data_IF_491830655988
#
_entry.id   IF_491830655988
#
_cell.length_a   1.000
_cell.length_b   1.000
_cell.length_c   1.000
_cell.angle_alpha   90.00
_cell.angle_beta   90.00
_cell.angle_gamma   90.00
#
_symmetry.space_group_name_H-M   'P 1'
#
loop_
_entity.id
_entity.type
_entity.pdbx_description
1 polymer ?
#
# COMPACT_ATOMS: atom_id res chain seq x y z
N UNK A 1 -9.74 -22.67 31.22
CA UNK A 1 -8.85 -22.73 29.96
C UNK A 1 -9.65 -22.36 28.52
N UNK A 2 -9.76 -21.43 28.19
CA UNK A 2 -10.86 -21.22 26.46
C UNK A 2 -9.48 -20.59 25.79
N UNK A 3 -9.67 -21.07 24.61
CA UNK A 3 -8.68 -21.26 23.36
C UNK A 3 -9.23 -19.84 22.94
N UNK A 4 -8.70 -19.30 22.75
CA UNK A 4 -8.44 -17.85 22.13
C UNK A 4 -8.50 -18.41 20.71
N UNK A 5 -9.87 -18.24 20.02
CA UNK A 5 -9.33 -18.76 18.37
C UNK A 5 -8.18 -17.83 17.64
N UNK A 6 -7.38 -18.47 17.20
CA UNK A 6 -6.62 -17.58 15.96
C UNK A 6 -7.49 -16.80 15.07
N UNK A 7 -7.89 -15.82 14.66
CA UNK A 7 -8.22 -14.72 13.98
C UNK A 7 -7.66 -15.42 12.48
N UNK A 8 -8.38 -16.16 11.58
CA UNK A 8 -7.87 -16.53 10.31
C UNK A 8 -7.54 -15.08 9.55
N UNK A 9 -6.36 -15.35 8.56
CA UNK A 9 -5.92 -14.52 7.66
C UNK A 9 -7.41 -13.87 6.81
N UNK A 10 -8.58 -14.83 6.76
CA UNK A 10 -9.82 -14.05 5.91
C UNK A 10 -10.13 -12.91 6.72
N UNK A 11 -10.35 -13.16 8.35
CA UNK A 11 -11.05 -12.43 9.01
C UNK A 11 -10.22 -11.04 8.99
N UNK A 12 -9.24 -11.39 9.57
CA UNK A 12 -7.96 -10.10 9.32
C UNK A 12 -7.91 -9.06 7.74
N UNK A 13 -8.15 -9.69 6.93
CA UNK A 13 -8.28 -8.97 5.75
C UNK A 13 -10.21 -8.78 5.56
N UNK A 14 -11.16 -8.98 6.10
CA UNK A 14 -12.58 -8.79 5.69
C UNK A 14 -12.29 -7.40 7.22
N UNK A 15 -11.89 -7.38 8.61
CA UNK A 15 -11.60 -6.34 8.65
C UNK A 15 -10.72 -5.33 8.64
N UNK A 16 -10.04 -5.33 8.07
CA UNK A 16 -9.17 -4.38 7.37
C UNK A 16 -9.69 -3.92 6.17
N UNK A 17 -10.81 -4.24 5.36
CA UNK A 17 -11.76 -3.90 4.32
C UNK A 17 -12.78 -3.02 5.10
N UNK A 18 -13.69 -3.30 6.11
CA UNK A 18 -14.10 -2.98 6.76
C UNK A 18 -13.98 -1.50 7.38
N UNK A 19 -12.99 -1.63 8.06
CA UNK A 19 -12.14 -0.31 8.62
C UNK A 19 -12.05 0.55 7.45
N UNK A 20 -11.10 0.26 6.22
CA UNK A 20 -11.38 1.16 5.41
C UNK A 20 -12.14 1.81 4.85
N UNK A 21 -13.43 0.60 4.73
CA UNK A 21 -14.62 1.47 4.46
C UNK A 21 -15.28 2.73 5.59
N UNK A 22 -14.99 2.29 6.76
CA UNK A 22 -15.86 3.08 7.77
C UNK A 22 -14.34 4.54 7.85
N UNK A 23 -13.36 4.58 7.53
CA UNK A 23 -12.48 5.54 7.16
C UNK A 23 -13.06 6.40 6.03
N UNK A 24 -12.80 5.75 4.64
CA UNK A 24 -14.08 6.41 3.58
C UNK A 24 -14.98 7.66 4.39
N UNK A 25 -15.61 6.46 4.81
CA UNK A 25 -17.25 7.26 5.21
C UNK A 25 -16.87 8.21 6.17
N UNK A 26 -15.93 8.47 7.12
CA UNK A 26 -15.71 9.94 7.97
C UNK A 26 -14.90 10.45 7.10
N UNK A 27 -14.32 10.33 5.67
CA UNK A 27 -12.92 11.15 5.43
C UNK A 27 -13.85 12.80 4.80
N UNK A 28 -12.87 14.42 4.80
CA UNK A 28 -13.41 14.83 4.61
C UNK A 28 -14.53 15.03 3.28
N UNK A 29 -15.25 15.73 2.69
CA UNK A 29 -16.16 15.80 1.92
C UNK A 29 -17.14 14.63 1.82
N UNK A 30 -16.90 14.20 3.26
CA UNK A 30 -18.47 12.92 3.29
C UNK A 30 -19.50 13.72 3.95
N UNK A 31 -21.19 13.36 3.94
CA UNK A 31 -21.83 14.33 4.40
C UNK A 31 -22.20 13.79 6.28
N UNK A 32 -21.42 12.21 6.71
CA UNK A 32 -21.07 12.08 8.24
C UNK A 32 -19.81 12.74 8.58
N UNK A 33 -18.50 13.41 7.70
CA UNK A 33 -17.58 13.74 8.46
C UNK A 33 -18.20 15.39 8.60
N UNK A 34 -18.86 16.06 7.54
CA UNK A 34 -19.30 17.32 8.20
C UNK A 34 -20.36 17.35 9.23
N UNK A 35 -21.29 16.66 9.57
CA UNK A 35 -21.71 16.36 10.96
C UNK A 35 -20.63 16.24 12.28
N UNK A 36 -20.04 15.36 11.99
CA UNK A 36 -19.01 15.19 12.81
C UNK A 36 -17.97 16.42 13.32
N UNK A 37 -17.89 16.93 12.15
CA UNK A 37 -17.06 18.25 12.36
C UNK A 37 -17.84 19.47 12.66
N UNK A 38 -19.27 19.08 13.04
CA UNK A 38 -20.22 20.35 13.47
C UNK A 38 -20.46 20.18 14.98
N UNK A 39 -20.89 18.29 15.28
CA UNK A 39 -20.51 18.01 16.69
C UNK A 39 -19.46 18.29 17.46
N UNK A 40 -18.11 18.13 16.99
CA UNK A 40 -17.12 18.49 17.83
C UNK A 40 -17.00 20.34 17.72
N UNK A 41 -16.98 20.81 16.80
CA UNK A 41 -17.35 22.55 17.41
C UNK A 41 -18.37 22.95 17.67
N UNK A 42 -19.50 22.10 18.41
CA UNK A 42 -20.77 22.22 19.10
C UNK A 42 -19.81 22.21 20.54
N UNK A 43 -18.86 21.11 20.73
CA UNK A 43 -18.34 20.85 21.78
C UNK A 43 -19.60 19.78 22.57
N UNK A 44 -19.82 18.42 21.80
CA UNK A 44 -21.02 17.75 22.37
C UNK A 44 -20.46 16.67 21.74
N UNK A 45 -20.93 15.27 22.41
CA UNK A 45 -20.92 14.22 22.47
C UNK A 45 -21.80 13.22 21.43
N UNK A 46 -21.44 12.35 20.87
CA UNK A 46 -22.67 11.48 20.24
C UNK A 46 -21.56 10.12 19.86
N UNK A 47 -23.08 9.37 20.16
CA UNK A 47 -22.77 7.92 19.43
C UNK A 47 -23.62 7.28 18.56
N UNK A 48 -23.16 7.27 16.86
CA UNK A 48 -23.55 6.80 15.51
C UNK A 48 -23.46 5.60 15.04
N UNK A 49 -24.46 5.03 15.45
CA UNK A 49 -24.27 3.44 14.13
C UNK A 49 -24.84 3.54 12.67
N UNK A 50 -23.96 2.90 11.97
CA UNK A 50 -24.05 3.01 10.69
C UNK A 50 -24.36 1.63 9.76
N UNK A 51 -25.39 1.01 9.49
CA UNK A 51 -25.77 -0.01 8.70
C UNK A 51 -25.80 -0.98 9.82
N UNK A 52 -26.43 -2.54 9.96
CA UNK A 52 -26.41 -3.86 10.41
C UNK A 52 -27.85 -3.49 11.19
N UNK A 53 -28.68 -2.65 10.59
CA UNK A 53 -29.81 -1.93 11.02
C UNK A 53 -30.46 -3.27 12.44
N UNK A 54 -30.89 -4.04 11.69
CA UNK A 54 -31.43 -5.28 12.72
C UNK A 54 -30.51 -5.73 13.73
N UNK A 55 -29.76 -5.94 13.86
CA UNK A 55 -28.59 -6.08 14.84
C UNK A 55 -28.79 -5.34 16.19
N UNK A 56 -28.00 -4.10 15.08
CA UNK A 56 -27.86 -2.99 16.15
C UNK A 56 -29.78 -2.18 16.68
N UNK A 57 -30.68 -2.99 16.23
CA UNK A 57 -32.61 -1.79 16.63
C UNK A 57 -32.17 -3.56 17.82
N UNK A 58 -32.03 -4.68 17.84
CA UNK A 58 -32.28 -5.51 18.39
C UNK A 58 -31.10 -5.35 19.34
N UNK A 59 -29.93 -4.93 19.91
CA UNK A 59 -29.35 -4.67 21.23
C UNK A 59 -29.52 -3.39 21.66
N UNK A 60 -30.42 -2.88 21.74
CA UNK A 60 -31.01 -1.24 22.12
C UNK A 60 -32.88 -1.28 22.81
N UNK A 61 -33.07 -0.51 22.97
CA UNK A 61 -34.46 -0.48 23.61
C UNK A 61 -34.64 1.29 23.15
N UNK A 62 -36.16 1.73 23.67
CA UNK A 62 -36.72 3.34 23.20
C UNK A 62 -36.10 4.12 22.68
N UNK A 63 -36.79 5.43 22.89
CA UNK A 63 -35.75 6.25 21.48
C UNK A 63 -36.71 6.90 20.60
N UNK A 64 -36.68 7.73 19.42
CA UNK A 64 -37.49 7.97 18.26
C UNK A 64 -37.53 7.15 17.51
N UNK A 65 -38.11 6.57 17.11
CA UNK A 65 -38.61 6.35 15.38
C UNK A 65 -39.09 7.52 14.58
N UNK A 66 -37.62 8.12 13.88
CA UNK A 66 -38.25 8.89 12.77
C UNK A 66 -38.26 8.63 11.56
N UNK A 67 -37.37 7.57 10.82
CA UNK A 67 -37.06 7.31 9.56
C UNK A 67 -37.30 8.20 8.67
N UNK A 68 -36.46 9.34 9.30
CA UNK A 68 -36.63 10.46 8.48
C UNK A 68 -35.07 10.81 7.07
N UNK A 69 -35.06 10.85 6.15
CA UNK A 69 -34.08 11.32 5.07
C UNK A 69 -32.65 11.76 5.80
N UNK A 70 -31.20 11.02 6.10
CA UNK A 70 -30.38 12.00 6.46
C UNK A 70 -29.88 12.50 5.42
N UNK A 71 -29.33 13.88 6.85
CA UNK A 71 -28.31 15.35 6.17
C UNK A 71 -27.98 15.49 7.71
N UNK A 72 -26.24 16.13 6.96
CA UNK A 72 -25.79 16.34 7.95
C UNK A 72 -25.81 17.01 9.45
N UNK A 73 -26.65 18.41 8.74
CA UNK A 73 -27.82 19.24 9.95
C UNK A 73 -28.64 18.06 10.77
N UNK A 74 -29.58 17.28 10.42
CA UNK A 74 -30.04 16.47 11.33
C UNK A 74 -29.32 15.38 11.79
N UNK A 75 -28.34 14.92 11.47
CA UNK A 75 -27.70 14.12 12.50
C UNK A 75 -27.00 15.21 13.71
N UNK A 76 -26.38 16.51 13.42
CA UNK A 76 -26.40 17.09 14.31
C UNK A 76 -27.08 17.44 15.66
N UNK A 77 -28.32 17.48 14.52
CA UNK A 77 -29.41 17.66 15.97
C UNK A 77 -29.87 17.05 16.19
N UNK A 78 -29.83 15.80 16.52
CA UNK A 78 -30.16 14.61 16.98
C UNK A 78 -29.03 13.91 17.97
N UNK A 79 -27.71 14.42 17.79
CA UNK A 79 -26.57 14.16 18.53
C UNK A 79 -26.53 15.03 19.54
N UNK A 80 -27.49 16.36 20.11
CA UNK A 80 -28.08 16.64 21.17
C UNK A 80 -28.22 16.14 21.75
N UNK A 81 -29.02 15.02 21.77
CA UNK A 81 -29.69 13.90 22.70
C UNK A 81 -28.89 12.94 22.91
N UNK A 82 -29.19 12.68 24.53
CA UNK A 82 -28.47 11.63 24.65
C UNK A 82 -29.27 10.08 24.52
N UNK A 83 -27.87 8.70 24.11
CA UNK A 83 -28.37 7.61 23.35
C UNK A 83 -27.45 7.47 22.06
N UNK A 84 -27.92 6.83 21.43
CA UNK A 84 -26.83 6.57 20.35
C UNK A 84 -28.03 7.10 18.77
N UNK A 85 -28.01 7.34 17.66
CA UNK A 85 -28.32 7.89 16.17
C UNK A 85 -28.14 6.98 15.25
N UNK A 86 -29.11 5.88 15.32
CA UNK A 86 -29.10 4.40 14.19
C UNK A 86 -29.21 5.49 12.64
N UNK A 87 -28.53 4.95 11.47
CA UNK A 87 -28.58 5.47 10.44
C UNK A 87 -28.81 3.99 9.29
N UNK A 88 -29.28 3.59 8.37
CA UNK A 88 -29.33 3.03 7.28
C UNK A 88 -27.64 2.94 6.92
N UNK A 89 -27.66 1.49 5.96
CA UNK A 89 -26.86 0.99 5.44
C UNK A 89 -26.28 1.78 4.03
N UNK A 90 -26.85 2.25 3.72
CA UNK A 90 -26.87 3.32 2.33
C UNK A 90 -26.85 4.95 2.88
N UNK A 91 -26.57 5.43 3.82
CA UNK A 91 -26.60 6.90 4.54
C UNK A 91 -27.79 7.45 4.04
N UNK A 92 -29.18 6.65 3.73
CA UNK A 92 -30.23 7.47 3.46
C UNK A 92 -31.02 8.16 4.17
N UNK A 93 -31.58 7.00 5.57
CA UNK A 93 -32.19 7.40 6.55
C UNK A 93 -31.79 7.82 7.55
N UNK A 94 -32.35 8.20 8.82
CA UNK A 94 -31.64 8.16 10.40
C UNK A 94 -33.26 7.40 10.68
N UNK A 95 -33.17 6.25 11.55
CA UNK A 95 -34.23 5.25 12.31
C UNK A 95 -34.81 5.76 12.85
N UNK A 96 -33.61 5.85 13.84
CA UNK A 96 -33.99 5.97 15.43
C UNK A 96 -32.89 7.49 15.95
N UNK A 97 -33.16 7.60 16.86
CA UNK A 97 -32.37 8.81 17.87
C UNK A 97 -32.60 8.41 19.18
N UNK A 98 -31.90 9.09 20.07
CA UNK A 98 -32.65 8.87 21.82
C UNK A 98 -32.24 7.39 22.03
N UNK A 99 -31.62 6.21 21.19
CA UNK A 99 -31.62 5.05 21.26
C UNK A 99 -30.74 4.76 22.59
N UNK A 100 -31.49 3.70 23.39
CA UNK A 100 -30.16 2.92 24.70
C UNK A 100 -29.90 1.81 23.89
N UNK A 101 -28.14 1.56 23.99
CA UNK A 101 -27.96 0.46 23.46
C UNK A 101 -27.31 0.10 24.50
N UNK A 102 -27.31 -1.38 25.05
CA UNK A 102 -27.55 -2.18 25.84
C UNK A 102 -26.80 -3.52 25.47
N UNK A 103 -25.47 -3.26 25.53
CA UNK A 103 -24.50 -4.62 24.46
C UNK A 103 -24.37 -5.18 25.98
N UNK A 104 -23.76 -6.49 25.50
CA UNK A 104 -23.30 -7.40 26.92
C UNK A 104 -22.36 -6.76 27.50
N UNK A 105 -22.15 -6.64 28.70
CA UNK A 105 -21.50 -5.93 29.83
C UNK A 105 -20.22 -6.89 29.89
N UNK A 106 -19.98 -7.98 29.86
CA UNK A 106 -19.15 -9.50 29.85
C UNK A 106 -18.12 -9.12 28.70
N UNK A 107 -18.47 -8.40 27.23
CA UNK A 107 -17.52 -7.71 26.27
C UNK A 107 -16.36 -7.11 27.05
N UNK A 108 -15.43 -7.77 26.83
CA UNK A 108 -14.28 -6.96 27.19
C UNK A 108 -13.70 -5.76 26.28
N UNK A 109 -13.58 -4.59 27.14
CA UNK A 109 -12.94 -3.20 26.17
C UNK A 109 -11.96 -2.85 27.46
N UNK A 110 -11.30 -2.15 26.65
CA UNK A 110 -10.13 -0.94 26.82
C UNK A 110 -10.60 -0.08 27.19
N UNK A 111 -12.03 0.44 27.01
CA UNK A 111 -12.26 1.63 26.81
C UNK A 111 -12.90 2.21 28.29
N UNK A 112 -13.11 3.42 28.52
CA UNK A 112 -12.73 3.93 29.57
C UNK A 112 -14.02 5.11 29.66
N UNK A 113 -14.61 5.65 28.53
CA UNK A 113 -15.23 6.50 28.70
C UNK A 113 -16.74 5.80 28.57
N UNK A 114 -18.08 6.00 28.77
CA UNK A 114 -19.44 5.30 28.57
C UNK A 114 -19.37 4.91 26.82
N UNK A 115 -19.99 6.39 25.97
CA UNK A 115 -19.78 5.92 25.02
C UNK A 115 -18.45 5.27 23.92
N UNK A 116 -17.57 5.30 24.40
CA UNK A 116 -16.54 4.69 24.08
C UNK A 116 -16.64 2.96 24.10
N UNK A 117 -17.20 2.82 25.44
CA UNK A 117 -17.23 1.05 25.37
C UNK A 117 -18.55 0.53 24.88
N UNK A 118 -19.79 1.52 25.07
CA UNK A 118 -20.51 0.69 24.61
C UNK A 118 -20.32 0.49 22.49
N UNK A 119 -19.58 1.79 22.10
CA UNK A 119 -19.06 1.89 20.88
C UNK A 119 -18.21 0.54 20.59
N UNK A 120 -17.62 0.30 21.06
CA UNK A 120 -16.64 -0.63 21.35
C UNK A 120 -17.13 -2.19 21.21
N UNK A 121 -18.12 -2.52 22.50
CA UNK A 121 -19.25 -3.92 22.47
C UNK A 121 -20.06 -3.93 21.06
N UNK A 122 -20.41 -2.76 20.79
CA UNK A 122 -21.49 -2.98 19.98
C UNK A 122 -20.85 -3.35 18.47
N UNK A 123 -19.41 -2.83 18.36
CA UNK A 123 -18.74 -3.35 16.96
C UNK A 123 -18.53 -4.50 16.77
N UNK A 124 -17.87 -5.51 18.38
CA UNK A 124 -18.40 -6.63 18.40
C UNK A 124 -19.61 -7.92 17.99
N UNK A 125 -20.76 -7.18 18.60
CA UNK A 125 -21.96 -7.66 18.26
C UNK A 125 -22.87 -7.36 17.01
N UNK A 126 -22.13 -6.61 16.35
CA UNK A 126 -22.62 -6.15 15.26
C UNK A 126 -22.06 -5.90 13.99
N UNK A 127 -22.33 -5.85 12.84
CA UNK A 127 -21.41 -5.65 11.57
C UNK A 127 -21.39 -4.07 11.06
N UNK A 128 -22.15 -2.99 12.28
CA UNK A 128 -22.20 -2.12 12.19
C UNK A 128 -21.15 -1.41 12.03
N UNK A 129 -21.04 -0.41 11.36
CA UNK A 129 -19.61 1.02 11.80
C UNK A 129 -20.07 1.84 12.80
N UNK A 130 -19.49 2.10 13.76
CA UNK A 130 -19.73 2.40 15.16
C UNK A 130 -18.99 3.49 15.55
N UNK A 131 -19.56 4.74 15.42
CA UNK A 131 -18.56 6.18 15.38
C UNK A 131 -19.06 6.39 16.90
N UNK A 132 -18.15 6.87 17.88
CA UNK A 132 -18.65 7.81 18.78
C UNK A 132 -17.44 8.97 19.47
N UNK A 133 -17.59 10.37 19.32
CA UNK A 133 -16.99 11.28 19.46
C UNK A 133 -16.99 12.07 21.18
N UNK A 134 -15.99 12.33 21.69
CA UNK A 134 -15.67 12.57 22.97
C UNK A 134 -15.93 14.21 22.74
N UNK A 135 -17.12 14.13 23.72
CA UNK A 135 -17.00 15.75 24.29
C UNK A 135 -15.89 16.61 24.47
N UNK A 136 -15.24 15.65 25.81
CA UNK A 136 -13.97 16.86 26.52
C UNK A 136 -12.99 16.79 25.73
N UNK A 137 -12.76 15.52 24.66
CA UNK A 137 -11.40 15.43 23.66
C UNK A 137 -11.51 16.37 22.73
N UNK A 138 -12.99 16.27 21.81
CA UNK A 138 -13.33 16.39 20.52
C UNK A 138 -12.88 15.46 19.22
N UNK A 139 -12.16 14.22 19.89
CA UNK A 139 -11.83 13.52 19.50
C UNK A 139 -13.05 12.18 18.73
N UNK A 140 -12.94 11.65 17.98
CA UNK A 140 -13.54 10.95 17.03
C UNK A 140 -13.36 9.51 16.63
N UNK A 141 -14.04 8.50 17.59
CA UNK A 141 -12.89 7.43 17.32
C UNK A 141 -14.17 6.33 16.59
N UNK A 142 -13.69 5.50 15.25
CA UNK A 142 -14.77 4.91 14.86
C UNK A 142 -14.18 2.96 15.26
N UNK A 143 -15.45 2.04 15.51
CA UNK A 143 -15.27 0.97 16.12
C UNK A 143 -16.18 0.09 14.43
N UNK A 144 -15.22 -0.75 14.04
CA UNK A 144 -15.52 -2.18 13.78
C UNK A 144 -15.42 -3.77 13.85
N UNK A 145 -15.86 -4.84 14.44
CA UNK A 145 -15.84 -5.79 14.68
C UNK A 145 -14.36 -6.07 15.53
N UNK A 146 -14.53 -5.30 16.82
CA UNK A 146 -14.20 -4.89 17.74
C UNK A 146 -12.46 -4.19 17.84
N UNK A 147 -12.05 -3.73 16.42
CA UNK A 147 -10.90 -2.64 16.06
C UNK A 147 -11.33 -2.02 16.30
N UNK A 148 -10.82 -0.71 16.69
CA UNK A 148 -10.80 0.83 16.50
C UNK A 148 -9.74 1.46 16.22
N UNK A 149 -10.14 3.04 15.37
CA UNK A 149 -9.26 3.95 14.88
C UNK A 149 -9.78 5.37 15.16
N UNK A 150 -8.88 6.03 15.37
CA UNK A 150 -8.57 7.30 15.67
C UNK A 150 -8.72 8.29 14.82
N UNK A 151 -9.84 9.16 14.32
CA UNK A 151 -9.82 9.97 13.24
C UNK A 151 -8.60 11.16 13.41
N UNK A 152 -7.57 10.93 12.89
CA UNK A 152 -6.71 12.20 12.54
C UNK A 152 -7.19 13.33 12.12
N UNK A 153 -6.71 14.81 12.67
CA UNK A 153 -6.98 16.26 12.16
C UNK A 153 -6.35 15.89 11.01
N UNK A 154 -6.98 16.99 9.74
CA UNK A 154 -6.63 17.27 8.24
C UNK A 154 -4.66 17.62 8.43
N UNK A 155 -4.99 18.40 9.54
CA UNK A 155 -3.27 18.40 9.58
C UNK A 155 -1.77 17.80 9.90
N UNK A 156 -2.64 16.93 10.45
CA UNK A 156 -1.75 15.90 11.36
C UNK A 156 -1.79 14.85 9.82
N UNK A 157 -2.36 14.60 9.20
CA UNK A 157 -2.16 13.70 7.87
C UNK A 157 -1.58 14.58 6.89
N UNK A 158 -2.27 15.48 6.73
CA UNK A 158 -0.94 16.55 5.32
C UNK A 158 0.51 16.92 6.05
N UNK A 159 0.76 16.76 7.41
CA UNK A 159 2.16 16.58 8.15
C UNK A 159 3.31 15.39 7.49
N UNK A 160 1.90 14.23 7.59
CA UNK A 160 2.53 12.95 7.35
C UNK A 160 3.14 12.24 5.89
N UNK A 161 1.81 13.21 4.58
CA UNK A 161 1.73 13.62 3.67
C UNK A 161 3.37 14.27 2.68
N UNK A 162 3.56 15.49 3.44
CA UNK A 162 4.91 15.86 3.30
C UNK A 162 6.10 15.45 3.26
N UNK A 163 6.07 14.06 4.47
CA UNK A 163 7.01 13.95 4.81
C UNK A 163 7.03 12.47 3.78
N UNK A 164 6.58 11.70 3.63
CA UNK A 164 6.09 10.80 2.68
C UNK A 164 6.77 11.36 1.19
N UNK A 165 6.01 11.82 0.79
CA UNK A 165 6.46 12.67 -0.50
C UNK A 165 8.17 13.38 -0.47
N UNK A 166 8.29 13.72 0.83
CA UNK A 166 9.82 14.16 0.43
C UNK A 166 10.36 13.04 0.40
N UNK A 167 10.41 12.06 0.96
CA UNK A 167 11.17 10.25 1.27
C UNK A 167 10.69 9.39 -0.41
N UNK A 168 9.85 9.59 -0.57
CA UNK A 168 9.61 9.23 -2.00
C UNK A 168 10.58 9.88 -3.00
N UNK A 169 10.45 11.41 -2.90
CA UNK A 169 11.78 12.20 -4.25
C UNK A 169 12.78 12.17 -4.00
N UNK A 170 13.19 11.29 -2.59
CA UNK A 170 14.52 11.49 -2.11
C UNK A 170 15.07 10.11 -2.81
N UNK A 171 14.16 8.99 -2.13
CA UNK A 171 14.80 7.73 -2.32
C UNK A 171 14.02 7.36 -3.80
N UNK A 172 13.87 8.26 -4.97
CA UNK A 172 13.54 7.85 -5.94
C UNK A 172 14.89 8.31 -6.95
N UNK A 173 15.34 9.50 -6.03
CA UNK A 173 16.32 10.24 -7.08
C UNK A 173 17.74 9.30 -6.42
N UNK A 174 17.69 8.69 -5.51
CA UNK A 174 18.89 7.58 -4.87
C UNK A 174 18.92 6.28 -5.32
N UNK A 175 17.63 5.94 -5.78
CA UNK A 175 17.31 4.33 -6.91
C UNK A 175 17.82 4.60 -8.16
N UNK A 176 17.17 6.23 -9.00
CA UNK A 176 17.59 6.32 -10.44
C UNK A 176 19.22 6.33 -10.30
N UNK A 177 19.37 6.71 -9.54
CA UNK A 177 21.13 6.82 -10.03
C UNK A 177 21.87 5.84 -9.65
N UNK A 178 21.28 4.41 -8.71
CA UNK A 178 21.99 3.35 -8.40
C UNK A 178 21.56 2.50 -9.31
N UNK A 179 20.49 2.43 -10.40
CA UNK A 179 19.77 1.58 -10.85
C UNK A 179 20.97 2.06 -12.30
N UNK A 180 21.43 3.33 -12.49
CA UNK A 180 22.00 3.76 -13.86
C UNK A 180 23.79 3.33 -13.50
N UNK A 181 24.66 3.09 -12.05
CA UNK A 181 25.64 2.67 -11.86
C UNK A 181 25.06 1.06 -12.02
N UNK A 182 24.28 0.22 -11.61
CA UNK A 182 24.34 -0.72 -11.40
C UNK A 182 24.24 -1.14 -13.32
N UNK A 183 23.66 -0.64 -13.97
CA UNK A 183 23.73 -0.94 -15.79
C UNK A 183 25.14 -1.35 -15.99
N UNK A 184 25.98 -0.29 -15.80
CA UNK A 184 27.59 -0.39 -15.75
C UNK A 184 27.84 -1.14 -15.38
N UNK A 185 27.62 -1.42 -14.28
CA UNK A 185 27.93 -2.83 -13.38
C UNK A 185 28.12 -4.18 -14.05
N UNK A 186 26.60 -4.30 -14.68
CA UNK A 186 26.14 -5.50 -15.10
C UNK A 186 27.05 -5.60 -16.70
N UNK A 187 27.39 -4.39 -17.08
CA UNK A 187 27.71 -4.24 -18.72
C UNK A 187 29.08 -5.17 -18.48
N UNK A 188 29.51 -4.22 -17.36
CA UNK A 188 31.05 -4.74 -16.81
C UNK A 188 31.53 -6.20 -16.65
N UNK A 189 30.38 -7.01 -16.13
CA UNK A 189 30.22 -8.44 -15.63
C UNK A 189 30.88 -8.01 -14.05
N UNK A 190 30.66 -6.80 -13.54
CA UNK A 190 31.07 -6.59 -11.54
C UNK A 190 29.90 -6.94 -10.83
N UNK A 191 28.49 -6.79 -10.78
CA UNK A 191 27.73 -6.72 -9.87
C UNK A 191 28.38 -7.50 -8.63
N UNK A 192 27.56 -6.66 -7.61
CA UNK A 192 27.97 -7.93 -6.08
C UNK A 192 26.67 -7.96 -5.78
N UNK A 193 26.45 -9.21 -4.80
CA UNK A 193 24.75 -9.21 -4.27
C UNK A 193 24.46 -7.91 -2.93
N UNK A 194 25.95 -6.94 -2.35
CA UNK A 194 25.76 -5.77 -1.98
C UNK A 194 25.45 -5.11 -2.96
N UNK A 195 25.68 -4.85 -4.00
CA UNK A 195 25.26 -3.57 -4.75
C UNK A 195 23.47 -4.16 -5.19
N UNK A 196 22.98 -5.15 -5.41
CA UNK A 196 21.65 -5.80 -5.43
C UNK A 196 20.95 -5.48 -4.18
N UNK A 197 21.65 -5.21 -3.06
CA UNK A 197 20.47 -5.79 -1.71
C UNK A 197 20.38 -4.14 -1.40
N UNK A 198 21.36 -3.38 -1.96
CA UNK A 198 20.93 -2.22 -1.22
C UNK A 198 19.70 -1.26 -2.47
N UNK A 199 19.81 -1.87 -3.76
CA UNK A 199 18.78 -1.74 -4.97
C UNK A 199 17.40 -1.88 -4.46
N UNK A 200 17.22 -3.03 -4.34
CA UNK A 200 16.07 -3.56 -3.18
C UNK A 200 15.62 -3.15 -1.97
N UNK A 201 16.63 -2.73 -0.95
CA UNK A 201 16.22 -2.08 0.11
C UNK A 201 15.40 -0.94 -0.76
N UNK A 202 16.10 0.11 -1.35
CA UNK A 202 15.51 1.24 -1.96
C UNK A 202 13.94 1.32 -2.71
N UNK A 203 13.88 -0.25 -3.40
CA UNK A 203 12.23 -0.34 -3.68
C UNK A 203 11.45 -0.71 -2.55
N UNK A 204 11.76 -1.38 -1.15
CA UNK A 204 10.73 -1.89 -0.54
C UNK A 204 10.62 -0.34 -0.13
N UNK A 205 11.42 0.53 0.64
CA UNK A 205 11.41 2.15 0.90
C UNK A 205 10.20 2.98 0.47
N UNK A 206 10.54 2.87 -1.05
CA UNK A 206 9.68 3.38 -1.77
C UNK A 206 8.16 2.88 -2.12
N UNK A 207 8.02 1.64 -1.94
CA UNK A 207 7.20 0.37 -2.33
C UNK A 207 6.02 1.11 -0.95
N UNK A 208 6.84 0.88 0.31
CA UNK A 208 6.13 1.52 1.56
C UNK A 208 5.96 2.63 1.87
N UNK A 209 6.36 3.62 1.30
CA UNK A 209 6.29 4.88 1.63
C UNK A 209 5.00 5.39 0.45
N UNK A 210 4.95 4.51 -0.84
CA UNK A 210 3.42 5.05 -1.42
C UNK A 210 2.48 4.43 -1.05
N UNK A 211 2.93 3.02 -0.42
CA UNK A 211 1.41 2.63 -0.14
C UNK A 211 0.92 2.70 0.89
N UNK A 212 1.72 3.99 2.21
CA UNK A 212 1.12 4.61 3.33
C UNK A 212 0.61 5.79 2.93
N UNK A 213 1.22 6.65 1.63
CA UNK A 213 0.94 7.72 1.11
C UNK A 213 -0.73 7.37 0.21
N UNK A 214 -0.88 6.31 -0.56
CA UNK A 214 -2.37 5.90 -0.47
C UNK A 214 -3.57 6.21 0.28
N UNK A 215 -3.04 5.17 1.51
CA UNK A 215 -4.02 5.20 2.54
C UNK A 215 -4.06 6.94 3.35
N UNK A 216 -3.02 7.59 3.54
CA UNK A 216 -3.23 8.94 3.70
C UNK A 216 -4.03 9.46 2.49
N UNK A 217 -4.32 9.66 1.43
CA UNK A 217 -4.99 9.84 0.35
C UNK A 217 -6.71 9.09 0.90
N UNK A 218 -6.67 8.56 0.80
CA UNK A 218 -8.18 7.77 2.21
C UNK A 218 -8.19 8.22 3.09
N UNK A 219 -7.80 8.56 3.92
CA UNK A 219 -7.49 9.60 4.87
C UNK A 219 -8.39 10.70 4.35
N UNK A 220 -7.76 11.41 3.49
CA UNK A 220 -8.06 13.27 3.44
C UNK A 220 -9.11 12.88 2.48
N UNK A 221 -9.44 12.09 2.21
CA UNK A 221 -11.08 12.11 0.96
C UNK A 221 -11.15 13.24 -0.41
N UNK A 222 -11.93 13.89 -0.29
CA UNK A 222 -11.59 14.85 -1.25
C UNK A 222 -10.82 15.76 -1.48
N UNK A 223 -10.18 16.30 -0.55
CA UNK A 223 -8.53 16.92 -0.42
C UNK A 223 -7.70 16.19 -0.42
N UNK A 224 -7.81 15.29 -1.05
CA UNK A 224 -6.48 13.99 -1.22
C UNK A 224 -6.19 14.69 -2.74
N UNK A 225 -6.97 15.00 -3.13
CA UNK A 225 -6.73 15.04 -4.80
C UNK A 225 -5.46 15.39 -5.43
N UNK A 226 -4.68 16.62 -5.20
CA UNK A 226 -3.59 17.05 -5.21
C UNK A 226 -2.44 16.23 -4.96
N UNK A 227 -2.37 15.54 -3.32
CA UNK A 227 -1.60 14.38 -3.33
C UNK A 227 -2.01 12.93 -3.85
N UNK A 228 -2.94 12.93 -4.60
CA UNK A 228 -2.82 11.23 -5.49
C UNK A 228 -2.29 12.12 -7.03
N UNK A 229 -2.21 13.44 -7.17
CA UNK A 229 -1.75 13.35 -8.81
C UNK A 229 0.03 13.59 -8.41
N UNK A 230 0.36 14.36 -7.35
CA UNK A 230 1.55 13.50 -7.06
C UNK A 230 2.24 12.39 -7.26
N UNK A 231 1.43 11.59 -6.48
CA UNK A 231 2.15 10.16 -5.89
C UNK A 231 2.05 9.81 -7.39
N UNK A 232 0.86 9.78 -8.53
CA UNK A 232 1.27 9.29 -10.01
C UNK A 232 2.40 10.07 -10.46
N UNK A 233 2.66 10.96 -10.33
CA UNK A 233 3.77 11.07 -10.77
C UNK A 233 5.35 10.86 -10.52
N UNK A 234 5.03 10.38 -9.24
CA UNK A 234 6.44 10.19 -8.08
C UNK A 234 6.61 8.95 -8.35
N UNK A 235 5.64 8.07 -8.21
CA UNK A 235 5.45 6.81 -8.55
C UNK A 235 4.88 5.81 -10.05
N UNK A 236 5.08 6.34 -11.15
CA UNK A 236 4.77 5.67 -12.01
C UNK A 236 4.66 4.28 -12.17
N UNK A 237 3.87 3.98 -13.18
CA UNK A 237 4.13 2.58 -13.59
C UNK A 237 5.86 1.90 -13.69
N UNK A 238 6.44 2.51 -14.60
CA UNK A 238 8.32 2.47 -14.75
C UNK A 238 8.56 1.87 -13.37
N UNK A 239 8.56 2.08 -12.09
CA UNK A 239 8.93 1.30 -10.79
C UNK A 239 8.51 0.37 -10.80
N UNK A 240 7.20 0.00 -10.84
CA UNK A 240 6.63 -1.34 -10.41
C UNK A 240 7.67 -2.48 -11.32
N UNK A 241 7.74 -2.21 -12.55
CA UNK A 241 8.20 -2.76 -13.82
C UNK A 241 9.63 -2.93 -13.37
N UNK A 242 10.13 -2.12 -13.14
CA UNK A 242 11.88 -1.77 -12.85
C UNK A 242 12.09 -3.08 -11.87
N UNK A 243 11.47 -3.01 -10.71
CA UNK A 243 11.22 -3.68 -9.82
C UNK A 243 11.02 -5.40 -9.83
N UNK A 244 10.29 -5.32 -10.90
CA UNK A 244 9.21 -6.99 -11.44
C UNK A 244 11.28 -7.28 -11.94
N UNK A 245 11.23 -6.76 -13.23
CA UNK A 245 12.36 -6.76 -14.00
C UNK A 245 13.62 -7.21 -13.27
N UNK A 246 14.05 -6.62 -12.08
CA UNK A 246 15.25 -6.75 -11.07
C UNK A 246 14.82 -7.68 -10.39
N UNK A 247 14.16 -8.39 -9.99
CA UNK A 247 13.54 -9.42 -9.19
C UNK A 247 14.42 -10.68 -10.13
N UNK A 248 13.29 -10.74 -11.22
CA UNK A 248 13.93 -11.51 -11.97
C UNK A 248 15.18 -11.65 -12.83
N UNK A 249 15.65 -10.54 -12.88
CA UNK A 249 16.85 -10.97 -12.96
C UNK A 249 18.07 -10.94 -12.67
N UNK A 250 17.69 -11.24 -11.02
CA UNK A 250 18.63 -11.65 -10.16
C UNK A 250 18.04 -13.26 -9.42
N UNK A 251 17.05 -13.51 -9.38
CA UNK A 251 16.25 -14.68 -8.73
C UNK A 251 16.89 -16.18 -9.58
N UNK A 252 17.09 -16.71 -8.59
CA UNK A 252 17.39 -18.44 -9.14
C UNK A 252 16.45 -18.62 -10.51
N UNK A 253 15.37 -18.56 -10.37
CA UNK A 253 14.16 -19.19 -11.11
C UNK A 253 13.78 -17.08 -11.30
N UNK A 254 13.28 -17.17 -13.13
CA UNK A 254 12.93 -15.87 -13.07
C UNK A 254 11.59 -15.59 -13.57
N UNK A 255 11.01 -16.77 -12.99
CA UNK A 255 9.73 -16.95 -13.56
C UNK A 255 8.97 -16.00 -13.04
N UNK A 256 7.83 -14.98 -13.81
CA UNK A 256 6.66 -14.37 -12.65
C UNK A 256 6.06 -14.56 -11.76
N UNK A 257 5.96 -16.12 -11.51
CA UNK A 257 5.02 -16.78 -9.97
C UNK A 257 6.16 -16.49 -8.86
N UNK A 258 7.06 -16.79 -9.39
CA UNK A 258 8.27 -16.65 -8.18
C UNK A 258 9.03 -15.45 -7.89
N UNK A 259 8.78 -14.19 -9.30
CA UNK A 259 9.17 -12.83 -8.88
C UNK A 259 7.89 -12.18 -7.98
N UNK A 260 6.83 -13.06 -8.04
CA UNK A 260 5.67 -12.45 -7.03
C UNK A 260 5.61 -12.47 -5.73
N UNK A 261 6.38 -14.35 -6.01
CA UNK A 261 6.67 -14.93 -4.07
C UNK A 261 7.77 -13.90 -3.22
N UNK A 262 8.85 -13.61 -4.63
CA UNK A 262 10.05 -13.20 -3.57
C UNK A 262 9.92 -11.49 -3.45
N UNK A 263 9.12 -11.09 -3.72
CA UNK A 263 8.24 -9.73 -3.67
C UNK A 263 7.36 -9.60 -2.61
N UNK A 264 6.97 -10.66 -2.10
CA UNK A 264 5.74 -10.83 -1.01
C UNK A 264 6.37 -11.43 0.07
N UNK A 265 7.55 -11.76 -0.48
CA UNK A 265 8.67 -12.29 0.86
C UNK A 265 9.60 -10.86 1.40
N UNK A 266 10.02 -10.41 0.37
CA UNK A 266 10.71 -8.72 0.36
C UNK A 266 9.70 -7.58 1.30
N UNK A 267 8.48 -7.52 0.93
CA UNK A 267 7.43 -6.98 1.94
C UNK A 267 6.72 -6.83 3.27
N UNK A 268 7.33 -8.30 3.57
CA UNK A 268 7.30 -8.81 5.30
C UNK A 268 9.02 -8.48 5.74
N UNK A 269 9.65 -8.47 4.90
CA UNK A 269 11.22 -8.21 5.75
C UNK A 269 11.08 -7.01 6.84
N UNK A 270 11.84 -7.23 7.89
CA UNK A 270 11.99 -5.80 8.56
C UNK A 270 13.16 -5.20 7.67
N UNK A 271 13.18 -3.81 8.28
CA UNK A 271 14.21 -2.59 7.75
C UNK A 271 15.88 -3.33 7.56
N UNK A 272 15.93 -4.09 8.51
CA UNK A 272 17.43 -4.96 9.05
C UNK A 272 17.67 -5.72 8.12
N UNK A 273 16.42 -6.73 8.07
CA UNK A 273 16.86 -7.89 6.89
C UNK A 273 16.70 -7.36 5.55
N UNK A 274 16.33 -6.34 4.99
CA UNK A 274 16.32 -5.41 4.11
C UNK A 274 17.39 -5.18 3.56
N UNK A 275 18.80 -4.95 4.48
CA UNK A 275 19.93 -4.73 4.46
C UNK A 275 20.93 -5.58 4.48
N UNK A 276 20.60 -6.76 4.74
CA UNK A 276 21.30 -8.12 5.05
C UNK A 276 21.87 -8.92 3.30
N UNK A 277 22.69 -8.69 2.89
CA UNK A 277 23.16 -9.52 1.79
C UNK A 277 22.86 -11.04 1.59
N UNK A 278 22.71 -11.59 2.49
CA UNK A 278 22.37 -13.08 2.93
C UNK A 278 20.95 -13.37 2.81
N UNK A 279 20.42 -12.20 3.90
CA UNK A 279 18.94 -12.60 3.97
C UNK A 279 18.29 -12.03 2.30
N UNK A 280 18.49 -11.37 1.95
CA UNK A 280 18.17 -11.22 0.14
C UNK A 280 18.92 -12.56 -0.51
N UNK A 281 19.54 -13.06 -0.18
CA UNK A 281 20.51 -13.91 -0.98
C UNK A 281 19.23 -14.99 -1.06
N UNK A 282 18.92 -15.20 0.20
CA UNK A 282 18.18 -16.52 0.45
C UNK A 282 16.54 -16.19 -0.12
N UNK A 283 16.20 -15.16 0.33
CA UNK A 283 14.84 -14.87 -0.68
C UNK A 283 15.10 -15.02 -2.23
N UNK A 284 15.89 -14.21 -2.77
CA UNK A 284 16.33 -14.56 -4.55
C UNK A 284 16.31 -16.37 -4.31
N UNK A 285 16.05 -17.55 -3.85
CA UNK A 285 16.64 -18.43 -3.35
C UNK A 285 18.00 -18.82 -4.12
N UNK A 286 19.05 -18.24 -3.36
CA UNK A 286 20.57 -18.51 -2.96
C UNK A 286 20.84 -18.73 -1.63
N UNK A 287 21.50 -20.32 -1.50
CA UNK A 287 22.06 -20.64 -0.06
C UNK A 287 23.55 -19.99 0.20
N UNK A 288 24.35 -19.42 0.75
CA UNK A 288 25.71 -19.71 1.73
C UNK A 288 26.36 -18.53 0.46
N UNK A 289 25.68 -17.22 -0.09
CA UNK A 289 26.32 -16.27 -0.89
C UNK A 289 26.89 -15.28 0.58
N UNK A 290 27.92 -14.57 -0.05
CA UNK A 290 28.54 -13.62 1.07
C UNK A 290 28.34 -12.12 -0.01
N UNK A 291 28.69 -11.06 0.66
CA UNK A 291 28.63 -9.89 0.42
C UNK A 291 28.74 -9.47 -0.84
N UNK A 292 30.32 -10.03 -0.84
CA UNK A 292 31.27 -9.78 -2.00
C UNK A 292 30.82 -10.76 -3.23
N UNK A 293 29.79 -11.55 -3.18
CA UNK A 293 29.52 -12.80 -4.01
C UNK A 293 28.98 -11.97 -5.43
N UNK A 294 29.86 -12.12 -6.66
CA UNK A 294 29.02 -11.99 -7.86
C UNK A 294 28.14 -12.42 -8.33
N UNK A 295 27.36 -11.78 -8.77
CA UNK A 295 25.97 -11.99 -9.00
C UNK A 295 25.83 -11.07 -11.09
N UNK A 296 25.76 -12.47 -11.73
CA UNK A 296 25.13 -12.64 -13.00
C UNK A 296 23.93 -12.30 -13.06
N UNK A 297 23.55 -10.94 -14.01
CA UNK A 297 22.11 -10.61 -13.98
C UNK A 297 21.56 -11.40 -15.45
N UNK A 298 20.46 -11.84 -15.90
CA UNK A 298 19.93 -12.25 -16.96
C UNK A 298 19.72 -11.19 -18.35
N UNK A 299 19.66 -9.94 -17.59
CA UNK A 299 19.57 -8.87 -18.65
C UNK A 299 18.01 -8.16 -19.28
N UNK A 300 17.33 -8.75 -18.50
CA UNK A 300 15.32 -8.49 -18.82
C UNK A 300 15.49 -6.70 -18.52
N UNK A 301 16.49 -6.32 -17.31
CA UNK A 301 16.19 -5.00 -17.28
C UNK A 301 16.69 -4.00 -17.97
N UNK A 302 18.19 -4.67 -18.62
CA UNK A 302 18.55 -3.57 -19.12
C UNK A 302 18.41 -3.42 -20.60
N UNK A 303 17.77 -4.85 -21.42
CA UNK A 303 17.64 -5.16 -22.74
C UNK A 303 16.32 -4.20 -22.59
N UNK A 304 14.98 -4.19 -21.82
CA UNK A 304 13.98 -2.86 -21.28
C UNK A 304 14.04 -1.74 -21.79
N UNK A 305 15.39 -1.35 -21.32
CA UNK A 305 16.09 0.06 -21.38
C UNK A 305 16.22 0.18 -22.66
N UNK A 306 16.16 -0.44 -24.27
CA UNK A 306 16.23 -0.16 -25.12
C UNK A 306 14.76 -0.22 -26.29
N UNK A 307 14.96 0.86 -26.60
CA UNK A 307 13.43 1.56 -26.97
C UNK A 307 13.30 0.42 -28.54
N UNK A 308 14.28 0.04 -28.96
CA UNK A 308 14.14 -1.06 -30.05
C UNK A 308 13.76 -2.57 -29.77
N UNK A 309 13.95 -2.78 -28.21
CA UNK A 309 13.57 -4.07 -27.79
C UNK A 309 11.76 -4.38 -27.39
N UNK A 310 11.17 -5.10 -28.10
CA UNK A 310 9.40 -4.61 -27.63
C UNK A 310 8.77 -5.89 -26.88
N UNK A 311 8.44 -5.64 -26.02
CA UNK A 311 7.73 -6.66 -25.32
C UNK A 311 7.82 -8.21 -26.00
N UNK A 312 7.64 -8.57 -24.86
CA UNK A 312 8.05 -10.36 -25.15
C UNK A 312 10.04 -10.64 -25.88
N UNK A 313 10.19 -9.37 -26.32
CA UNK A 313 11.62 -10.07 -26.75
C UNK A 313 12.63 -10.27 -25.90
N UNK A 314 12.69 -9.55 -24.68
CA UNK A 314 13.69 -9.31 -23.63
C UNK A 314 13.47 -10.88 -23.40
N UNK A 315 12.28 -11.54 -23.15
CA UNK A 315 12.14 -12.76 -22.82
C UNK A 315 12.97 -13.80 -23.39
N UNK A 316 12.34 -13.48 -24.95
CA UNK A 316 13.29 -14.38 -25.52
C UNK A 316 14.82 -14.46 -25.81
N UNK A 317 15.04 -13.60 -26.06
CA UNK A 317 16.85 -13.14 -26.18
C UNK A 317 17.49 -13.94 -24.51
N UNK A 318 16.61 -13.58 -23.29
CA UNK A 318 17.52 -13.90 -22.13
C UNK A 318 17.22 -15.65 -22.09
N UNK A 319 16.19 -15.91 -22.48
CA UNK A 319 16.11 -17.01 -22.40
C UNK A 319 16.75 -18.44 -23.97
N UNK A 320 17.63 -17.74 -24.67
CA UNK A 320 18.39 -18.45 -25.25
C UNK A 320 20.19 -18.39 -24.56
N UNK A 321 20.18 -16.82 -24.31
CA UNK A 321 21.75 -16.79 -23.58
C UNK A 321 21.97 -17.20 -22.23
N UNK A 322 20.75 -17.15 -21.54
CA UNK A 322 21.13 -17.40 -19.97
C UNK A 322 21.53 -16.44 -19.17
N UNK A 323 22.48 -15.41 -19.89
CA UNK A 323 23.06 -14.10 -19.00
C UNK A 323 23.65 -13.03 -20.00
N UNK A 324 23.66 -11.96 -19.66
CA UNK A 324 23.92 -10.47 -20.19
C UNK A 324 25.05 -10.64 -21.08
N UNK A 325 25.89 -11.23 -20.42
CA UNK A 325 27.70 -11.26 -20.67
C UNK A 325 27.71 -12.86 -21.62
N UNK A 326 26.67 -13.51 -21.88
CA UNK A 326 27.12 -14.47 -22.92
C UNK A 326 26.01 -13.81 -24.26
N UNK A 327 25.16 -12.76 -23.54
CA UNK A 327 24.63 -12.20 -24.98
C UNK A 327 25.56 -10.67 -25.69
N UNK A 328 26.29 -10.05 -24.56
CA UNK A 328 27.43 -9.09 -25.28
C UNK A 328 28.50 -9.87 -25.93
N UNK A 329 28.58 -11.11 -25.63
CA UNK A 329 30.08 -12.04 -26.11
C UNK A 329 29.70 -12.28 -27.86
N UNK A 330 28.29 -12.69 -27.90
CA UNK A 330 27.69 -13.48 -29.09
C UNK A 330 27.37 -12.13 -29.80
N UNK A 331 27.01 -10.81 -29.49
CA UNK A 331 26.32 -9.68 -30.01
C UNK A 331 28.11 -9.21 -30.87
N UNK A 332 29.10 -9.29 -29.88
CA UNK A 332 30.59 -8.67 -29.99
C UNK A 332 30.77 -9.50 -31.52
N UNK A 333 30.45 -10.84 -32.09
CA UNK A 333 31.06 -11.47 -32.94
C UNK A 333 29.95 -11.69 -34.25
N UNK A 334 28.38 -11.16 -34.12
CA UNK A 334 27.50 -10.87 -35.05
C UNK A 334 26.28 -10.51 -34.50
N UNK A 335 26.25 -9.19 -34.62
CA UNK A 335 24.99 -8.67 -33.99
C UNK A 335 23.70 -8.76 -34.70
N UNK A 336 23.95 -9.43 -36.08
CA UNK A 336 22.82 -9.56 -37.06
C UNK A 336 22.04 -10.48 -36.41
N UNK A 337 22.77 -12.02 -35.55
CA UNK A 337 21.65 -13.44 -34.74
C UNK A 337 20.73 -12.74 -33.95
N UNK A 338 20.83 -11.02 -33.54
CA UNK A 338 19.47 -10.78 -32.49
C UNK A 338 18.08 -9.84 -33.28
N UNK A 339 18.05 -10.55 -34.87
CA UNK A 339 17.09 -10.56 -35.70
C UNK A 339 16.22 -11.58 -35.80
N UNK A 340 16.99 -12.67 -35.01
CA UNK A 340 16.45 -13.77 -34.81
C UNK A 340 15.29 -13.79 -34.35
N UNK A 341 15.07 -13.11 -33.41
CA UNK A 341 14.82 -13.17 -31.83
C UNK A 341 13.36 -11.68 -32.07
N UNK A 342 13.45 -11.26 -33.65
CA UNK A 342 12.35 -10.29 -33.53
C UNK A 342 12.89 -8.77 -33.38
N UNK A 343 14.32 -8.52 -33.24
CA UNK A 343 14.59 -6.98 -33.09
C UNK A 343 15.00 -6.94 -34.51
N UNK A 344 14.08 -5.59 -34.86
CA UNK A 344 14.07 -4.87 -36.43
C UNK A 344 15.36 -4.12 -36.61
N UNK A 345 16.22 -3.67 -35.82
CA UNK A 345 17.48 -3.26 -36.04
C UNK A 345 18.48 -3.52 -34.83
N UNK A 346 19.16 -5.04 -35.20
CA UNK A 346 20.07 -5.42 -34.44
C UNK A 346 21.37 -4.62 -34.06
N UNK A 347 21.75 -3.93 -35.35
CA UNK A 347 22.56 -3.04 -34.71
C UNK A 347 22.62 -1.57 -33.97
N UNK A 348 21.53 -1.14 -34.27
CA UNK A 348 21.02 -0.05 -32.85
C UNK A 348 20.86 -0.91 -31.64
N UNK A 349 20.14 -1.93 -31.38
CA UNK A 349 20.54 -2.60 -29.93
C UNK A 349 21.95 -2.93 -29.57
N UNK A 350 22.68 -3.52 -30.50
CA UNK A 350 24.19 -3.63 -30.18
C UNK A 350 24.60 -2.23 -29.73
N UNK A 351 24.38 -1.08 -30.76
CA UNK A 351 25.18 0.25 -30.52
C UNK A 351 24.54 0.82 -28.82
N UNK A 352 23.69 0.72 -28.68
CA UNK A 352 23.27 1.18 -27.50
C UNK A 352 23.58 0.53 -26.28
N UNK A 353 23.58 -0.94 -25.95
CA UNK A 353 24.33 -1.59 -25.12
C UNK A 353 26.05 -1.30 -24.82
N UNK A 354 26.85 -1.13 -26.12
CA UNK A 354 27.73 -0.22 -25.91
C UNK A 354 27.79 0.91 -25.55
N UNK A 355 26.97 1.93 -25.47
CA UNK A 355 26.97 3.21 -25.49
C UNK A 355 26.67 2.86 -24.08
N UNK A 356 25.53 2.23 -23.68
CA UNK A 356 25.82 2.27 -21.73
C UNK A 356 26.96 1.97 -21.16
N UNK A 357 27.90 0.67 -21.43
CA UNK A 357 29.05 0.23 -21.33
C UNK A 357 30.03 1.36 -20.87
N UNK A 358 29.60 2.55 -21.75
CA UNK A 358 30.91 3.51 -22.02
C UNK A 358 31.86 3.52 -22.78
N UNK A 359 31.83 2.13 -23.73
CA UNK A 359 32.41 1.76 -25.08
C UNK A 359 32.17 2.36 -26.16
N UNK A 360 32.43 3.20 -26.57
CA UNK A 360 32.17 4.17 -27.74
C UNK A 360 32.17 3.09 -29.00
N UNK A 361 30.97 2.86 -29.81
CA UNK A 361 30.80 2.08 -30.57
C UNK A 361 32.01 2.07 -31.51
N UNK A 362 33.03 1.25 -31.87
CA UNK A 362 34.18 1.42 -32.92
C UNK A 362 33.18 1.16 -34.53
N UNK A 363 33.20 2.43 -35.00
CA UNK A 363 33.08 2.24 -36.19
C UNK A 363 34.49 2.20 -37.01
N UNK A 364 34.69 0.76 -37.18
CA UNK A 364 35.88 0.34 -38.33
C UNK A 364 35.06 0.56 -39.73
#
# INVERSE_FOLDING_TARGET
MRCTRGESILDKNEIQKRMNEAIRLTAPGQPIRTALDMIIAGHLGALICVGDTEHVLAAGNDGFSLNISFTSNRLFELSKMDGAVVIDDNLSQILRANFHLNPDPSLATSETGMRHRTAARMSVLTDAIVISVSERRGVVNVYVRGKSYQIQPVSEIMASVNQLVSTLQTTRASLDRALLRLTALELDDYVTLADITDIFSSFEILQQAKDELKFCIVKLGSQGKLVQMQLEQLAGTSIENDYNLMIRDYASDSSEDNARRIRSLFSEMTPQELTNPQRVAQALGYDDLDEDSVMTPLGLRTLSQVSVVRDGVAEKIVDEYGSLQELLDDIQKDPERLGDFGVNNPTILADSLYRMQGKRGGAA
#
